data_IF_919354986887
#
_entry.id   IF_919354986887
#
_cell.length_a   1.000
_cell.length_b   1.000
_cell.length_c   1.000
_cell.angle_alpha   90.00
_cell.angle_beta   90.00
_cell.angle_gamma   90.00
#
_symmetry.space_group_name_H-M   'P 1'
#
loop_
_entity.id
_entity.type
_entity.pdbx_description
1 polymer ?
#
# COMPACT_ATOMS: atom_id res chain seq x y z
N UNK A 1 -35.11 -28.78 -73.38
CA UNK A 1 -34.38 -29.33 -72.13
C UNK A 1 -32.91 -28.89 -71.77
N UNK A 2 -33.00 -27.39 -70.79
CA UNK A 2 -31.89 -27.19 -70.23
C UNK A 2 -32.09 -26.82 -68.77
N UNK A 3 -31.49 -27.72 -68.10
CA UNK A 3 -31.76 -27.34 -66.27
C UNK A 3 -31.02 -25.73 -65.91
N UNK A 4 -31.91 -25.06 -65.19
CA UNK A 4 -31.37 -23.95 -64.47
C UNK A 4 -30.91 -24.74 -62.97
N UNK A 5 -29.48 -24.67 -62.81
CA UNK A 5 -29.32 -24.66 -61.55
C UNK A 5 -29.26 -22.97 -60.53
N UNK A 6 -30.11 -23.01 -59.77
CA UNK A 6 -30.39 -22.13 -58.77
C UNK A 6 -28.90 -22.28 -57.51
N UNK A 7 -28.37 -21.66 -57.35
CA UNK A 7 -26.92 -21.30 -56.44
C UNK A 7 -27.57 -20.23 -55.76
N UNK A 8 -28.36 -20.65 -54.25
CA UNK A 8 -28.71 -20.01 -53.26
C UNK A 8 -27.06 -19.75 -52.34
N UNK A 9 -26.38 -18.73 -52.21
CA UNK A 9 -26.11 -18.31 -51.65
C UNK A 9 -25.98 -18.10 -49.99
N UNK A 10 -25.74 -19.07 -48.96
CA UNK A 10 -25.80 -18.68 -47.65
C UNK A 10 -24.81 -17.42 -47.12
N UNK A 11 -24.88 -16.23 -46.75
CA UNK A 11 -24.39 -15.62 -46.35
C UNK A 11 -24.00 -15.96 -44.85
N UNK A 12 -23.25 -16.34 -44.22
CA UNK A 12 -22.81 -16.56 -42.84
C UNK A 12 -22.49 -15.21 -42.17
N UNK A 13 -23.67 -14.65 -41.32
CA UNK A 13 -23.06 -13.54 -41.08
C UNK A 13 -22.27 -14.12 -39.19
N UNK A 14 -20.84 -13.85 -39.38
CA UNK A 14 -20.24 -13.87 -38.11
C UNK A 14 -20.18 -12.66 -37.67
N UNK A 15 -21.14 -12.65 -36.23
CA UNK A 15 -21.32 -12.34 -35.35
C UNK A 15 -19.86 -11.96 -34.51
N UNK A 16 -19.19 -10.99 -34.38
CA UNK A 16 -17.83 -11.00 -33.44
C UNK A 16 -18.67 -10.41 -32.25
N UNK A 17 -19.09 -11.30 -31.12
CA UNK A 17 -18.77 -10.93 -30.18
C UNK A 17 -17.95 -10.37 -29.72
N UNK A 18 -17.10 -9.17 -29.66
CA UNK A 18 -15.98 -7.90 -28.92
C UNK A 18 -16.77 -8.10 -27.47
N UNK A 19 -15.89 -9.46 -26.65
CA UNK A 19 -16.14 -9.12 -25.16
C UNK A 19 -14.44 -8.18 -24.87
N UNK A 20 -15.51 -6.91 -24.79
CA UNK A 20 -14.42 -5.54 -24.06
C UNK A 20 -14.43 -5.86 -22.80
N UNK A 21 -13.28 -6.57 -22.14
CA UNK A 21 -13.04 -6.75 -20.71
C UNK A 21 -12.66 -5.27 -20.34
N UNK A 22 -13.72 -4.78 -19.45
CA UNK A 22 -13.52 -3.12 -19.03
C UNK A 22 -12.46 -3.41 -17.67
N UNK A 23 -11.19 -3.20 -18.42
CA UNK A 23 -10.85 -3.39 -16.76
C UNK A 23 -10.91 -2.03 -15.66
N UNK A 24 -11.30 -2.86 -14.79
CA UNK A 24 -11.80 -1.89 -13.61
C UNK A 24 -10.63 -0.97 -12.89
N UNK A 25 -10.63 0.37 -13.53
CA UNK A 25 -10.04 1.32 -12.82
C UNK A 25 -9.96 1.49 -11.33
N UNK A 26 -8.97 1.00 -10.97
CA UNK A 26 -9.23 1.61 -9.74
C UNK A 26 -8.73 2.65 -9.35
N UNK A 27 -9.96 3.38 -8.37
CA UNK A 27 -9.75 5.00 -8.50
C UNK A 27 -8.57 5.00 -7.58
N UNK A 28 -8.09 6.23 -7.85
CA UNK A 28 -6.87 6.61 -6.59
C UNK A 28 -7.28 6.59 -5.39
N UNK A 29 -6.57 6.29 -4.69
CA UNK A 29 -7.48 6.23 -3.22
C UNK A 29 -7.27 7.60 -2.66
N UNK A 30 -8.09 8.08 -2.03
CA UNK A 30 -8.51 9.17 -1.29
C UNK A 30 -7.24 8.98 -0.22
N UNK A 31 -6.63 10.34 0.06
CA UNK A 31 -5.78 10.72 1.06
C UNK A 31 -6.07 11.39 2.03
N UNK A 32 -5.77 11.40 3.59
CA UNK A 32 -6.21 12.45 4.72
C UNK A 32 -5.15 13.58 4.52
N UNK A 33 -5.32 14.47 5.14
CA UNK A 33 -4.52 15.54 5.45
C UNK A 33 -3.42 15.22 6.97
N UNK A 34 -2.31 15.53 6.72
CA UNK A 34 -1.42 15.00 7.76
C UNK A 34 -0.75 15.93 8.52
N UNK A 35 -0.67 16.34 9.95
CA UNK A 35 0.28 17.38 10.02
C UNK A 35 1.66 16.96 9.83
N UNK A 36 3.07 17.97 10.21
CA UNK A 36 4.27 17.70 10.03
C UNK A 36 4.88 16.55 11.20
N UNK A 37 3.77 16.56 12.49
CA UNK A 37 4.42 15.64 13.54
C UNK A 37 4.17 14.07 13.07
N UNK A 38 3.30 13.93 12.26
CA UNK A 38 3.05 12.79 11.43
C UNK A 38 4.35 11.68 11.04
N UNK A 39 5.39 12.36 10.24
CA UNK A 39 6.58 12.20 9.96
C UNK A 39 7.92 12.29 11.19
N UNK A 40 7.42 11.83 12.29
CA UNK A 40 8.54 11.79 13.25
C UNK A 40 8.22 10.37 14.19
N UNK A 41 9.32 10.09 14.85
CA UNK A 41 9.70 9.02 15.88
C UNK A 41 8.95 7.53 14.78
N UNK A 42 9.39 6.97 15.87
CA UNK A 42 9.15 5.38 15.86
C UNK A 42 7.52 4.73 15.29
N UNK A 43 7.01 4.33 14.19
CA UNK A 43 5.62 3.53 14.44
C UNK A 43 6.28 2.48 13.88
N UNK A 44 5.79 1.30 15.01
CA UNK A 44 5.72 -0.17 15.10
C UNK A 44 4.88 -0.84 13.67
N UNK A 45 5.23 -1.44 12.33
CA UNK A 45 4.38 -2.21 11.31
C UNK A 45 3.94 -3.12 12.22
N UNK A 46 2.13 -3.28 12.16
CA UNK A 46 1.25 -4.18 12.88
C UNK A 46 0.59 -5.11 12.20
N UNK A 47 0.67 -4.55 10.50
CA UNK A 47 -0.04 -5.20 9.54
C UNK A 47 0.51 -4.71 8.26
N UNK A 48 0.64 -5.74 7.45
CA UNK A 48 0.91 -5.55 6.33
C UNK A 48 0.56 -6.34 4.82
N UNK A 49 0.72 -5.75 3.50
CA UNK A 49 0.72 -6.79 2.29
C UNK A 49 1.84 -7.51 2.15
N UNK A 50 2.43 -8.95 2.45
CA UNK A 50 3.56 -9.79 1.91
C UNK A 50 4.23 -9.00 0.75
N UNK A 51 5.60 -9.20 0.99
CA UNK A 51 6.68 -9.00 0.12
C UNK A 51 7.85 -9.66 0.43
N UNK A 52 8.59 -9.59 -0.79
CA UNK A 52 10.08 -10.18 -1.01
C UNK A 52 10.66 -9.78 0.27
N UNK A 53 10.98 -8.58 0.05
CA UNK A 53 12.29 -7.56 1.04
C UNK A 53 11.53 -7.59 2.56
N UNK A 54 10.43 -8.18 2.91
CA UNK A 54 9.96 -8.61 4.45
C UNK A 54 9.97 -9.75 4.52
N UNK A 55 10.49 -10.54 3.99
CA UNK A 55 10.19 -12.04 4.09
C UNK A 55 11.43 -12.18 5.48
N UNK A 56 10.48 -12.81 6.36
CA UNK A 56 10.89 -13.80 7.44
C UNK A 56 11.24 -12.37 8.81
N UNK A 57 10.66 -11.36 8.26
CA UNK A 57 10.83 -10.13 9.01
C UNK A 57 9.42 -10.18 9.97
N UNK A 58 9.55 -9.90 11.59
CA UNK A 58 8.84 -9.75 12.29
C UNK A 58 9.22 -8.91 13.20
N UNK A 59 8.46 -7.57 14.25
CA UNK A 59 8.36 -6.84 14.76
C UNK A 59 9.69 -5.55 14.15
N UNK A 60 8.28 -5.49 13.05
CA UNK A 60 8.84 -4.77 11.74
C UNK A 60 8.31 -3.04 12.91
N UNK A 61 9.23 -1.84 11.29
CA UNK A 61 9.11 -0.58 12.16
C UNK A 61 9.44 0.90 11.41
N UNK A 62 9.38 1.47 11.03
CA UNK A 62 9.69 3.11 10.26
C UNK A 62 10.12 4.01 11.35
N UNK A 63 11.28 4.45 11.38
CA UNK A 63 11.59 5.61 12.36
C UNK A 63 11.77 6.78 11.31
N UNK A 64 11.29 7.93 11.53
CA UNK A 64 11.12 9.23 10.80
C UNK A 64 12.08 10.42 11.16
N UNK A 65 12.80 10.87 10.88
CA UNK A 65 13.36 12.12 11.16
C UNK A 65 13.45 13.18 9.78
N UNK A 66 12.98 14.72 10.01
CA UNK A 66 13.47 15.52 9.13
C UNK A 66 13.88 15.83 8.27
N UNK A 67 14.22 16.12 7.36
CA UNK A 67 15.65 15.71 6.86
C UNK A 67 15.86 17.20 6.61
N UNK A 68 17.00 17.77 5.27
CA UNK A 68 17.60 18.93 5.47
C UNK A 68 16.51 20.06 4.52
N UNK A 69 15.45 19.95 3.56
CA UNK A 69 14.31 20.50 3.11
C UNK A 69 13.04 19.95 4.21
N UNK A 70 12.01 21.28 4.20
CA UNK A 70 10.93 21.01 4.99
C UNK A 70 9.95 19.80 4.41
N UNK A 71 10.28 18.73 3.11
CA UNK A 71 9.48 18.09 1.92
C UNK A 71 10.44 17.03 2.18
N UNK A 72 11.12 17.03 2.84
CA UNK A 72 12.71 15.63 2.78
C UNK A 72 12.11 15.23 4.37
N UNK A 73 11.91 13.94 4.35
CA UNK A 73 11.56 12.98 5.58
C UNK A 73 13.50 11.41 5.65
N UNK A 74 13.83 11.63 6.56
CA UNK A 74 14.78 10.63 6.52
C UNK A 74 13.90 9.39 7.35
N UNK A 75 14.52 8.37 6.68
CA UNK A 75 13.43 6.79 7.02
C UNK A 75 14.63 6.52 7.37
N UNK A 76 14.53 5.06 8.42
CA UNK A 76 15.08 4.08 8.96
C UNK A 76 13.66 2.97 9.21
N UNK A 77 13.76 1.88 8.13
CA UNK A 77 13.15 0.50 8.02
C UNK A 77 13.73 -0.34 8.86
N UNK A 78 12.85 -0.89 9.91
CA UNK A 78 13.57 -1.86 10.57
C UNK A 78 12.46 -3.23 11.13
N UNK A 79 13.03 -4.42 11.20
CA UNK A 79 12.74 -5.67 11.67
C UNK A 79 13.49 -6.55 12.02
N UNK A 80 13.42 -7.68 13.47
CA UNK A 80 13.61 -8.60 13.65
C UNK A 80 13.69 -9.80 12.34
N UNK A 81 14.24 -10.46 12.79
CA UNK A 81 14.65 -11.84 11.62
C UNK A 81 14.20 -12.69 11.91
N UNK A 82 13.12 -13.36 11.91
CA UNK A 82 12.03 -14.63 12.45
C UNK A 82 12.13 -14.66 13.61
N UNK A 83 12.51 -13.81 14.71
CA UNK A 83 11.72 -13.43 16.29
C UNK A 83 12.03 -12.04 16.44
N UNK A 84 11.05 -11.98 17.29
CA UNK A 84 11.23 -10.36 18.03
C UNK A 84 13.19 -10.09 18.31
N UNK A 85 13.42 -11.12 19.09
CA UNK A 85 14.90 -11.07 19.49
C UNK A 85 15.61 -11.31 18.73
N UNK A 86 15.37 -11.54 17.25
CA UNK A 86 16.37 -11.89 16.11
C UNK A 86 17.20 -10.71 15.65
N UNK A 87 18.10 -11.60 14.49
CA UNK A 87 19.01 -10.46 14.28
C UNK A 87 18.13 -8.96 13.85
N UNK A 88 18.43 -7.91 13.68
CA UNK A 88 17.97 -6.96 13.21
C UNK A 88 18.34 -6.69 12.08
N UNK A 89 17.07 -6.34 10.76
CA UNK A 89 17.90 -5.79 9.69
C UNK A 89 17.27 -4.43 9.66
N UNK A 90 18.07 -3.89 8.94
CA UNK A 90 17.89 -2.04 8.64
C UNK A 90 18.00 -1.59 7.21
N UNK A 91 17.07 -0.75 6.79
CA UNK A 91 17.59 0.25 5.26
C UNK A 91 17.22 1.23 5.51
N UNK A 92 18.14 2.11 5.07
CA UNK A 92 17.60 3.36 5.28
C UNK A 92 17.07 4.19 3.80
N UNK A 93 16.59 4.95 3.89
CA UNK A 93 15.83 5.78 2.39
C UNK A 93 15.83 7.02 2.92
N UNK A 94 15.06 7.85 1.61
CA UNK A 94 15.05 9.62 1.27
C UNK A 94 14.14 9.98 1.40
N UNK A 95 12.74 9.84 1.87
CA UNK A 95 11.19 10.43 1.61
C UNK A 95 11.52 11.74 1.37
N UNK A 96 10.14 12.31 0.48
CA UNK A 96 10.05 13.40 -0.22
C UNK A 96 8.79 13.40 0.11
N UNK A 97 8.06 14.30 0.48
CA UNK A 97 6.76 14.17 0.17
C UNK A 97 6.42 15.61 -0.72
N UNK A 98 5.79 14.73 -1.52
CA UNK A 98 5.32 14.83 -3.17
C UNK A 98 4.21 15.99 -2.74
N UNK A 99 2.90 16.31 -1.86
CA UNK A 99 2.08 17.12 -1.91
C UNK A 99 1.90 17.79 -0.80
N UNK A 100 3.45 18.71 -0.42
CA UNK A 100 3.59 19.06 0.33
C UNK A 100 2.77 20.47 0.46
N UNK A 101 2.64 21.16 1.95
CA UNK A 101 1.70 22.17 1.81
C UNK A 101 0.39 22.10 1.54
N UNK A 102 -0.15 21.22 1.32
CA UNK A 102 -1.34 20.79 0.79
C UNK A 102 -1.79 19.43 1.95
N UNK A 103 -1.99 18.21 1.30
CA UNK A 103 -2.69 17.30 2.61
C UNK A 103 -1.12 16.30 3.36
N UNK A 104 -0.05 17.25 2.78
CA UNK A 104 1.21 15.87 3.15
C UNK A 104 1.28 14.69 3.41
N UNK A 105 0.66 13.96 2.70
CA UNK A 105 0.18 12.72 2.41
C UNK A 105 0.50 11.84 1.93
N UNK A 106 1.31 12.02 0.83
CA UNK A 106 2.02 11.32 0.04
C UNK A 106 3.32 11.26 -0.36
N UNK A 107 3.78 10.45 0.35
CA UNK A 107 5.25 10.31 0.55
C UNK A 107 6.28 9.49 -0.48
N UNK A 108 7.17 9.42 -1.21
CA UNK A 108 7.89 8.63 -1.81
C UNK A 108 9.36 8.74 -1.39
N UNK A 109 9.29 7.54 -1.26
CA UNK A 109 10.87 6.93 -0.77
C UNK A 109 11.65 6.23 -1.45
N UNK A 110 12.70 7.09 -1.60
CA UNK A 110 14.18 6.04 -2.23
C UNK A 110 15.25 5.11 -1.16
N UNK A 111 15.36 4.74 -1.77
CA UNK A 111 16.37 3.25 -1.37
C UNK A 111 17.41 3.00 -2.13
N UNK A 112 18.63 2.64 -0.85
CA UNK A 112 19.41 1.90 -1.78
C UNK A 112 18.78 1.24 -3.15
N UNK A 113 19.72 0.52 -3.96
CA UNK A 113 19.54 0.11 -5.48
C UNK A 113 18.44 0.78 -6.28
N UNK A 114 18.38 1.93 -6.28
CA UNK A 114 17.67 1.83 -6.90
C UNK A 114 15.92 2.27 -7.11
N UNK A 115 15.69 1.42 -6.02
CA UNK A 115 14.27 0.99 -4.91
C UNK A 115 13.14 2.65 -4.73
N UNK A 116 12.40 2.24 -5.32
CA UNK A 116 11.14 3.10 -5.19
C UNK A 116 9.68 3.04 -4.45
N UNK A 117 9.76 3.46 -3.47
CA UNK A 117 8.06 3.20 -2.90
C UNK A 117 7.07 4.44 -2.28
N UNK A 118 5.71 3.95 -3.09
CA UNK A 118 5.06 5.38 -2.34
C UNK A 118 4.15 5.22 -1.31
N UNK A 119 4.56 5.76 -0.34
CA UNK A 119 3.58 5.89 0.86
C UNK A 119 2.60 6.68 0.89
N UNK A 120 1.12 6.17 0.50
CA UNK A 120 0.29 7.45 0.84
C UNK A 120 -0.82 6.97 2.28
N UNK A 121 -1.01 8.09 2.65
CA UNK A 121 -1.38 7.94 4.51
C UNK A 121 -3.35 8.36 3.82
N UNK A 122 -3.73 7.01 4.15
CA UNK A 122 -5.37 6.66 3.55
C UNK A 122 -6.13 7.54 5.22
N UNK A 123 -5.37 7.12 5.71
CA UNK A 123 -6.18 6.90 7.51
C UNK A 123 -5.51 7.11 8.34
N UNK A 124 -5.57 8.52 9.45
CA UNK A 124 -4.75 8.67 10.68
C UNK A 124 -5.83 8.60 11.64
N UNK A 125 -5.52 7.77 12.69
CA UNK A 125 -6.56 7.89 14.40
C UNK A 125 -7.19 9.08 14.88
N UNK A 126 -7.92 9.74 15.25
CA UNK A 126 -8.00 10.90 16.30
C UNK A 126 -7.29 10.72 17.15
N UNK A 127 -6.66 9.82 17.84
CA UNK A 127 -5.47 9.77 19.07
C UNK A 127 -4.48 10.05 18.39
N UNK A 128 -4.15 10.16 17.35
CA UNK A 128 -2.72 9.60 16.35
C UNK A 128 -1.78 9.08 16.64
N UNK A 129 -2.52 7.33 17.18
CA UNK A 129 -2.07 6.26 18.16
C UNK A 129 -1.10 5.60 16.71
N UNK A 130 -2.32 5.63 15.49
CA UNK A 130 -1.98 4.28 14.27
C UNK A 130 -2.62 5.11 12.93
N UNK A 131 -1.81 4.51 12.01
CA UNK A 131 -2.29 5.05 11.00
C UNK A 131 -2.24 3.83 9.95
N UNK A 132 -2.53 4.05 8.65
CA UNK A 132 -3.08 3.51 7.66
C UNK A 132 -2.31 4.20 6.41
N UNK A 133 -1.19 3.20 5.66
CA UNK A 133 -0.88 3.79 4.46
C UNK A 133 -0.48 2.71 3.54
N UNK A 134 -1.27 3.05 1.94
CA UNK A 134 -1.47 2.01 1.17
C UNK A 134 -0.17 2.87 -0.16
N UNK A 135 0.11 2.02 -1.10
CA UNK A 135 0.73 2.50 -2.26
C UNK A 135 -0.83 2.75 -3.22
N UNK A 136 -0.36 3.73 -4.49
CA UNK A 136 -1.39 4.41 -5.21
C UNK A 136 -2.22 3.24 -5.61
N UNK A 137 -1.93 2.35 -6.26
CA UNK A 137 -2.39 0.86 -6.99
C UNK A 137 -3.43 -0.26 -5.89
N UNK A 138 -3.40 0.55 -4.66
CA UNK A 138 -3.87 -0.10 -3.72
C UNK A 138 -3.40 -1.88 -3.86
N UNK A 139 -2.37 -2.09 -4.24
CA UNK A 139 -1.53 -3.17 -4.21
C UNK A 139 -0.69 -4.21 -2.82
N UNK A 140 -0.72 -2.95 -2.10
CA UNK A 140 0.41 -2.56 -1.16
C UNK A 140 -0.50 -1.71 -0.17
N UNK A 141 -0.44 -2.26 1.30
CA UNK A 141 -0.78 -1.85 2.02
C UNK A 141 -0.35 -1.97 3.60
N UNK A 142 -0.11 -1.05 4.40
CA UNK A 142 0.69 -1.09 5.53
C UNK A 142 -0.57 -0.71 6.66
N UNK A 143 0.23 -1.13 8.09
CA UNK A 143 -0.78 -0.49 9.01
C UNK A 143 1.03 -0.29 10.77
N UNK A 144 0.42 0.81 10.57
CA UNK A 144 1.35 1.81 11.40
C UNK A 144 0.70 1.77 13.09
N UNK A 145 1.50 1.35 14.08
CA UNK A 145 0.91 2.07 15.29
C UNK A 145 2.15 2.41 16.27
N UNK A 146 1.88 3.09 17.31
CA UNK A 146 2.81 3.68 18.24
C UNK A 146 3.16 2.93 19.27
N UNK A 147 1.95 1.96 19.86
CA UNK A 147 2.17 0.83 20.52
C UNK A 147 1.52 -0.55 19.60
N UNK A 148 2.46 -1.63 20.42
CA UNK A 148 1.32 -3.28 20.11
C UNK A 148 0.43 -2.76 20.28
N UNK A 149 -0.70 -3.06 19.34
CA UNK A 149 -1.73 -2.81 19.93
C UNK A 149 -2.70 -4.37 20.50
N UNK A 150 -3.69 -4.00 21.44
CA UNK A 150 -4.30 -5.44 21.37
C UNK A 150 -4.88 -5.92 20.57
N UNK A 151 -6.16 -6.94 21.18
CA UNK A 151 -6.39 -7.74 19.61
C UNK A 151 -8.13 -6.78 19.33
N UNK A 152 -8.71 -5.92 20.36
CA UNK A 152 -9.89 -5.52 20.10
C UNK A 152 -8.82 -4.24 19.02
N UNK A 153 -8.04 -3.82 19.35
CA UNK A 153 -7.53 -2.54 18.73
C UNK A 153 -6.89 -2.83 17.01
N UNK A 154 -6.45 -3.99 17.24
CA UNK A 154 -5.84 -4.66 15.54
C UNK A 154 -7.28 -4.69 14.73
N UNK A 155 -8.48 -5.60 15.21
CA UNK A 155 -9.52 -5.61 14.31
C UNK A 155 -9.73 -4.10 14.56
N UNK A 156 -9.70 -3.60 15.02
CA UNK A 156 -10.46 -2.23 14.25
C UNK A 156 -9.46 -1.59 13.48
N UNK A 157 -8.16 -1.47 13.59
CA UNK A 157 -7.51 -1.51 12.25
C UNK A 157 -7.69 -2.03 11.07
N UNK A 158 -7.77 -3.37 11.03
CA UNK A 158 -7.91 -4.39 9.85
C UNK A 158 -9.43 -3.91 9.54
N UNK A 159 -10.91 -3.47 10.07
CA UNK A 159 -11.86 -3.33 9.24
C UNK A 159 -11.88 -1.79 8.93
N UNK A 160 -10.81 -0.84 9.74
CA UNK A 160 -10.48 0.08 8.77
C UNK A 160 -10.01 0.16 7.26
N UNK A 161 -9.42 -1.02 7.55
CA UNK A 161 -8.36 -1.07 5.98
C UNK A 161 -9.50 -1.82 4.98
N UNK A 162 -10.07 -2.38 5.79
CA UNK A 162 -11.60 -3.23 4.91
C UNK A 162 -12.84 -1.52 4.05
N UNK A 163 -12.69 -0.84 5.12
CA UNK A 163 -13.48 0.47 4.83
C UNK A 163 -12.61 0.80 3.41
N UNK A 164 -11.81 0.95 3.68
CA UNK A 164 -10.64 1.95 2.73
C UNK A 164 -10.80 1.12 0.98
N UNK A 165 -11.43 -0.23 1.44
CA UNK A 165 -11.83 -1.02 0.09
C UNK A 165 -10.18 -1.43 -0.22
N UNK A 166 -9.52 -2.44 0.49
CA UNK A 166 -8.50 -2.78 0.90
C UNK A 166 -8.75 -4.43 0.94
N UNK A 167 -8.43 -5.53 0.21
CA UNK A 167 -8.98 -6.97 0.65
C UNK A 167 -8.13 -7.59 1.69
N UNK A 168 -8.56 -7.24 3.00
CA UNK A 168 -8.09 -7.76 3.99
C UNK A 168 -7.15 -9.09 4.13
N UNK A 169 -7.67 -9.75 3.54
CA UNK A 169 -7.33 -11.51 3.40
C UNK A 169 -5.90 -11.78 2.94
N UNK A 170 -5.12 -10.63 2.19
CA UNK A 170 -3.74 -10.23 1.72
C UNK A 170 -2.73 -9.71 2.78
N UNK A 171 -3.53 -9.18 4.15
CA UNK A 171 -2.35 -8.33 4.93
C UNK A 171 -1.97 -10.06 5.77
N UNK A 172 -0.40 -9.93 6.09
CA UNK A 172 -0.18 -10.63 7.70
C UNK A 172 -0.08 -9.74 8.41
N UNK A 173 0.39 -10.09 9.95
CA UNK A 173 0.44 -9.71 10.75
C UNK A 173 2.08 -10.10 11.89
N UNK A 174 2.70 -10.04 11.58
CA UNK A 174 3.86 -10.11 11.92
C UNK A 174 4.05 -10.43 13.49
N UNK A 175 4.44 -10.91 14.43
CA UNK A 175 4.86 -10.40 15.83
C UNK A 175 5.37 -9.72 16.10
N UNK A 176 4.79 -8.69 17.33
CA UNK A 176 5.76 -7.79 17.92
C UNK A 176 7.02 -7.99 18.78
#
# INVERSE_FOLDING_TARGET
MKYCLNRAGRLLLAVLFILGEAAAAYATPNVIKVGRDHYRGTWLEVGRTPMFLTDGCVAGYSSYRQGKSPDEILIEDGCSVDTPQGRLKTVRGTGTIQDFGTTNAKMQVRYPWLITFNYWVLYKSPDKSWFISANPSMTNLWIYSRNVPSKNKLHRMINKASELGYDVRKLEFPQQ
#
